data_IF_874448378938
#
_entry.id   IF_874448378938
#
_cell.length_a   1.000
_cell.length_b   1.000
_cell.length_c   1.000
_cell.angle_alpha   90.00
_cell.angle_beta   90.00
_cell.angle_gamma   90.00
#
_symmetry.space_group_name_H-M   'P 1'
#
loop_
_entity.id
_entity.type
_entity.pdbx_description
1 polymer ?
#
# COMPACT_ATOMS: atom_id res chain seq x y z
N UNK A 1 -7.16 16.97 0.79
CA UNK A 1 -6.21 16.01 0.08
C UNK A 1 -6.81 15.11 0.70
N UNK A 2 -7.42 14.10 -0.27
CA UNK A 2 -7.65 12.14 0.58
C UNK A 2 -6.84 11.59 -0.10
N UNK A 3 -6.27 11.04 1.11
CA UNK A 3 -5.66 9.99 1.26
C UNK A 3 -6.11 8.49 1.34
N UNK A 4 -6.16 7.24 0.54
CA UNK A 4 -6.41 6.24 1.05
C UNK A 4 -5.44 5.43 1.58
N UNK A 5 -5.44 4.38 2.55
CA UNK A 5 -3.70 3.84 2.75
C UNK A 5 -4.68 2.38 3.33
N UNK A 6 -3.59 1.49 2.72
CA UNK A 6 -3.62 0.34 2.90
C UNK A 6 -2.60 -0.32 4.04
N UNK A 7 -2.37 -0.42 5.18
CA UNK A 7 -1.56 -1.28 5.33
C UNK A 7 -1.26 -2.67 5.85
N UNK A 8 -0.84 -3.70 5.75
CA UNK A 8 -1.79 -5.51 6.05
C UNK A 8 -0.89 -6.13 7.31
N UNK A 9 0.48 -5.37 7.52
CA UNK A 9 0.94 -5.67 8.75
C UNK A 9 1.74 -4.45 9.64
N UNK A 10 2.20 -5.00 10.99
CA UNK A 10 2.51 -4.03 11.88
C UNK A 10 3.88 -3.41 11.25
N UNK A 11 4.80 -3.98 10.65
CA UNK A 11 5.75 -3.07 10.33
C UNK A 11 4.91 -2.26 8.91
N UNK A 12 4.14 -2.26 7.83
CA UNK A 12 3.26 -1.29 6.82
C UNK A 12 3.11 -0.05 7.96
N UNK A 13 1.88 -0.95 9.39
CA UNK A 13 1.05 0.26 10.02
C UNK A 13 2.46 1.00 10.69
N UNK A 14 3.68 0.83 10.76
CA UNK A 14 4.73 2.09 11.38
C UNK A 14 5.09 3.03 10.08
N UNK A 15 5.33 2.36 9.25
CA UNK A 15 5.27 3.03 7.41
C UNK A 15 4.66 3.91 7.62
N UNK A 16 2.82 3.38 7.42
CA UNK A 16 1.80 4.41 7.00
C UNK A 16 1.70 5.36 8.33
N UNK A 17 1.96 5.27 9.68
CA UNK A 17 1.80 6.42 10.40
C UNK A 17 2.86 7.49 10.15
N UNK A 18 4.52 7.20 9.82
CA UNK A 18 5.26 7.85 9.82
C UNK A 18 5.38 8.82 8.26
N UNK A 19 4.26 7.94 7.39
CA UNK A 19 4.03 9.19 6.45
C UNK A 19 3.06 9.85 6.14
N UNK A 20 1.83 9.21 7.06
CA UNK A 20 0.84 10.24 7.58
C UNK A 20 1.55 11.70 8.53
N UNK A 21 2.55 11.44 9.24
CA UNK A 21 2.64 12.12 10.16
C UNK A 21 3.79 13.41 9.04
N UNK A 22 4.08 13.24 8.28
CA UNK A 22 5.02 13.76 7.37
C UNK A 22 3.96 14.61 6.74
N UNK A 23 2.68 13.80 5.97
CA UNK A 23 1.83 14.27 5.48
C UNK A 23 1.23 15.22 5.62
N UNK A 24 0.50 15.16 7.32
CA UNK A 24 -0.47 16.29 8.30
C UNK A 24 0.70 17.28 8.19
N UNK A 25 1.60 17.26 8.33
CA UNK A 25 2.81 18.44 8.36
C UNK A 25 2.93 19.52 6.95
N UNK A 26 3.29 18.67 5.99
CA UNK A 26 2.94 19.26 4.62
C UNK A 26 1.48 20.12 3.70
N UNK A 27 1.17 19.32 4.32
CA UNK A 27 -0.86 19.50 3.78
C UNK A 27 -1.78 19.34 4.77
N UNK A 28 -2.18 20.80 5.66
CA UNK A 28 -3.33 21.16 7.04
C UNK A 28 -4.25 19.59 7.12
N UNK A 29 -4.80 20.14 5.39
CA UNK A 29 -6.05 20.05 5.25
C UNK A 29 -6.27 18.18 4.42
N UNK A 30 -5.27 17.12 4.69
CA UNK A 30 -5.46 16.39 4.91
C UNK A 30 -6.08 15.15 5.22
N UNK A 31 -6.86 14.29 4.63
CA UNK A 31 -8.28 13.02 5.26
C UNK A 31 -7.59 12.06 4.88
N UNK A 32 -7.63 11.05 5.76
CA UNK A 32 -6.64 9.49 5.52
C UNK A 32 -8.38 8.99 6.02
N UNK A 33 -8.29 7.71 5.13
CA UNK A 33 -9.08 6.61 4.94
C UNK A 33 -8.50 5.38 4.93
N UNK A 34 -8.80 4.14 5.23
CA UNK A 34 -8.43 2.75 5.00
C UNK A 34 -8.07 1.52 5.53
N UNK A 35 -6.94 1.12 5.52
CA UNK A 35 -7.07 -0.41 6.69
C UNK A 35 -5.47 0.40 7.45
N UNK A 36 -5.47 0.37 8.69
CA UNK A 36 -4.33 0.32 9.50
C UNK A 36 -4.60 -0.30 10.62
N UNK A 37 -3.13 -0.68 11.16
CA UNK A 37 -2.69 -1.01 12.82
C UNK A 37 -3.68 -0.13 13.40
N UNK A 38 -3.23 0.18 14.63
CA UNK A 38 -3.37 1.07 15.95
C UNK A 38 -2.55 2.62 15.91
N UNK A 39 -0.92 2.71 14.90
CA UNK A 39 -0.71 3.52 15.15
C UNK A 39 -0.65 4.94 13.81
N UNK A 40 -1.50 4.05 13.05
CA UNK A 40 -2.18 4.72 11.56
C UNK A 40 -3.56 5.25 12.02
N UNK A 41 -4.09 4.55 13.23
CA UNK A 41 -5.24 4.87 13.98
C UNK A 41 -5.29 5.84 14.39
N UNK A 42 -4.23 6.45 15.07
CA UNK A 42 -3.98 6.75 16.23
C UNK A 42 -3.93 8.56 15.57
N UNK A 43 -3.59 8.34 14.11
CA UNK A 43 -3.34 9.53 13.46
C UNK A 43 -4.94 9.95 12.54
N UNK A 44 -5.73 9.01 12.99
CA UNK A 44 -6.89 9.15 12.13
C UNK A 44 -7.78 8.77 11.24
N UNK A 45 -7.06 7.46 10.87
CA UNK A 45 -7.78 6.53 9.94
C UNK A 45 -8.83 5.66 10.67
N UNK A 46 -9.82 5.92 9.79
CA UNK A 46 -10.69 4.67 10.94
C UNK A 46 -10.84 3.34 9.83
N UNK A 47 -9.99 2.60 10.02
CA UNK A 47 -9.98 0.98 9.69
C UNK A 47 -11.19 0.29 9.37
N UNK A 48 -11.14 0.24 7.50
CA UNK A 48 -12.57 -0.72 7.44
C UNK A 48 -12.66 -1.85 7.51
N UNK A 49 -11.43 -2.41 8.12
CA UNK A 49 -11.36 -3.61 9.27
C UNK A 49 -10.26 -4.06 10.10
N UNK A 50 -10.43 -5.08 10.92
CA UNK A 50 -9.01 -4.79 11.47
C UNK A 50 -8.01 -5.40 11.21
N UNK A 51 -6.62 -5.17 11.04
CA UNK A 51 -5.18 -5.02 10.13
C UNK A 51 -4.83 -6.83 10.60
N UNK A 52 -5.24 -7.10 11.21
CA UNK A 52 -4.71 -8.76 11.80
C UNK A 52 -5.67 -9.49 10.71
N UNK A 53 -6.57 -9.07 9.89
CA UNK A 53 -7.44 -10.33 9.32
C UNK A 53 -6.44 -10.56 7.92
N UNK A 54 -5.24 -9.70 7.51
CA UNK A 54 -4.88 -9.79 6.36
C UNK A 54 -3.38 -10.45 7.00
N UNK A 55 -2.97 -9.94 7.96
CA UNK A 55 -1.70 -11.05 8.41
C UNK A 55 -1.88 -12.62 8.97
N UNK A 56 -3.16 -13.27 8.58
CA UNK A 56 -3.13 -14.87 8.74
C UNK A 56 -2.50 -15.98 7.70
N UNK A 57 -1.35 -15.82 7.62
CA UNK A 57 -0.92 -16.50 7.04
C UNK A 57 -0.12 -18.30 7.53
N UNK A 58 -0.98 -18.51 8.73
CA UNK A 58 -0.94 -19.82 9.01
C UNK A 58 -1.45 -20.99 8.57
N UNK A 59 -0.66 -21.99 7.97
CA UNK A 59 -0.60 -22.85 7.65
C UNK A 59 -1.94 -23.94 7.23
N UNK A 60 -2.72 -23.70 8.53
CA UNK A 60 -3.47 -25.06 8.84
C UNK A 60 -4.81 -25.21 7.90
N UNK A 61 -5.39 -23.89 6.88
CA UNK A 61 -6.77 -23.64 6.93
C UNK A 61 -7.35 -22.83 5.61
N UNK A 62 -6.37 -23.26 4.40
CA UNK A 62 -5.84 -22.39 3.29
C UNK A 62 -7.21 -21.74 2.54
N UNK A 63 -8.18 -22.93 1.92
CA UNK A 63 -9.52 -22.87 1.44
C UNK A 63 -10.49 -21.18 1.90
N UNK A 64 -10.62 -21.55 2.93
CA UNK A 64 -12.42 -20.78 3.78
C UNK A 64 -11.28 -18.70 3.95
N UNK A 65 -10.29 -19.34 4.07
CA UNK A 65 -9.15 -17.63 4.41
C UNK A 65 -8.98 -17.27 2.99
N UNK A 66 -8.81 -18.03 1.72
CA UNK A 66 -8.60 -17.75 0.79
C UNK A 66 -10.15 -16.90 0.00
N UNK A 67 -10.87 -17.76 0.08
CA UNK A 67 -12.38 -16.80 -0.09
C UNK A 67 -12.60 -15.66 0.80
N UNK A 68 -12.19 -15.61 1.99
CA UNK A 68 -12.28 -14.65 3.00
C UNK A 68 -11.50 -13.17 2.53
N UNK A 69 -10.29 -13.57 2.21
CA UNK A 69 -9.23 -12.37 1.81
C UNK A 69 -9.58 -11.80 -0.21
N UNK A 70 -10.12 -12.94 -0.44
CA UNK A 70 -11.23 -12.69 -2.00
C UNK A 70 -12.04 -11.50 -2.12
N UNK A 71 -12.88 -11.77 -0.42
CA UNK A 71 -13.95 -10.98 -0.36
C UNK A 71 -13.25 -9.25 0.52
N UNK A 72 -12.66 -9.10 1.00
CA UNK A 72 -11.98 -8.24 1.46
C UNK A 72 -11.16 -7.09 0.63
N UNK A 73 -10.16 -8.24 -0.71
CA UNK A 73 -9.79 -7.37 -1.35
C UNK A 73 -10.80 -6.52 -2.41
N UNK A 74 -12.06 -7.76 -2.54
CA UNK A 74 -13.19 -6.62 -3.22
C UNK A 74 -13.87 -5.48 -2.26
N UNK A 75 -14.11 -5.94 -1.51
CA UNK A 75 -14.52 -4.87 -0.27
C UNK A 75 -13.40 -3.44 0.19
N UNK A 76 -12.68 -3.65 -0.22
CA UNK A 76 -11.37 -2.48 0.00
C UNK A 76 -11.29 -1.51 -1.37
N UNK A 77 -11.41 -2.63 -2.83
CA UNK A 77 -11.79 -2.08 -3.71
C UNK A 77 -12.75 -0.97 -3.86
N UNK A 78 -14.09 -1.72 -3.81
CA UNK A 78 -14.94 -1.12 -4.00
C UNK A 78 -15.52 0.09 -2.88
N UNK A 79 -14.66 0.18 -1.71
CA UNK A 79 -14.63 0.99 -0.46
C UNK A 79 -13.66 2.58 -1.21
N UNK A 80 -12.56 1.74 -2.02
CA UNK A 80 -11.13 2.95 -2.76
C UNK A 80 -12.20 3.83 -3.63
N UNK A 81 -13.08 3.18 -4.14
CA UNK A 81 -13.72 3.56 -5.38
C UNK A 81 -14.59 4.38 -5.09
N UNK A 82 -15.46 4.16 -3.97
CA UNK A 82 -16.47 4.74 -3.33
C UNK A 82 -16.34 6.25 -2.92
N UNK A 83 -14.70 6.32 -1.89
CA UNK A 83 -14.49 7.36 -1.18
C UNK A 83 -13.58 8.21 -2.41
N UNK A 84 -13.34 7.87 -3.74
CA UNK A 84 -12.94 8.65 -4.67
C UNK A 84 -11.93 9.46 -4.16
N UNK A 85 -10.41 8.75 -3.26
CA UNK A 85 -9.53 9.74 -2.74
C UNK A 85 -8.53 10.23 -4.04
N UNK A 86 -7.49 11.26 -3.95
CA UNK A 86 -6.98 11.65 -4.78
C UNK A 86 -5.80 10.64 -4.96
N UNK A 87 -5.51 9.88 -3.91
CA UNK A 87 -4.04 9.02 -3.75
C UNK A 87 -5.01 7.77 -3.43
N UNK A 88 -4.67 6.46 -3.76
CA UNK A 88 -4.49 5.38 -2.86
C UNK A 88 -3.03 4.88 -2.61
N UNK A 89 -2.51 4.91 -1.54
CA UNK A 89 -1.31 4.17 -1.04
C UNK A 89 -1.28 2.84 -0.44
N UNK A 90 -0.70 1.70 -1.20
CA UNK A 90 -0.39 0.69 -0.38
C UNK A 90 0.44 0.36 0.19
N UNK A 91 0.70 -0.46 1.17
CA UNK A 91 2.12 0.15 2.06
C UNK A 91 2.22 -1.99 1.82
N UNK A 92 3.23 -2.18 1.36
CA UNK A 92 4.03 -3.76 1.99
C UNK A 92 3.07 -4.68 1.46
N UNK A 93 2.54 -6.06 1.69
CA UNK A 93 1.60 -6.98 2.05
C UNK A 93 1.07 -6.90 0.16
N UNK A 94 2.27 -7.49 -0.61
CA UNK A 94 1.93 -7.17 -2.30
C UNK A 94 0.90 -8.04 -2.59
N UNK A 95 0.56 -9.19 -1.80
CA UNK A 95 -0.84 -10.32 -2.63
C UNK A 95 -1.71 -9.45 -1.94
N UNK A 96 -2.12 -8.81 -1.07
CA UNK A 96 -3.39 -8.48 -0.78
C UNK A 96 -3.59 -6.68 -1.96
N UNK A 97 -2.47 -6.02 -1.38
CA UNK A 97 -2.19 -4.33 -2.17
C UNK A 97 -2.28 -4.34 -3.86
N UNK A 98 -1.48 -4.96 -4.12
CA UNK A 98 -1.23 -4.95 -5.83
C UNK A 98 -2.52 -5.60 -6.04
N UNK A 99 -3.32 -6.47 -5.55
CA UNK A 99 -4.87 -6.95 -6.03
C UNK A 99 -5.59 -6.02 -5.92
N UNK A 100 -5.83 -5.15 -4.75
CA UNK A 100 -6.97 -4.15 -4.56
C UNK A 100 -6.23 -2.92 -5.44
N UNK A 101 -4.80 -3.07 -5.61
CA UNK A 101 -4.85 -1.34 -6.98
C UNK A 101 -5.43 -1.88 -7.97
N UNK A 102 -4.77 -3.28 -8.87
CA UNK A 102 -5.72 -3.69 -9.78
C UNK A 102 -7.08 -3.50 -9.89
N UNK A 103 -7.48 -3.63 -8.76
CA UNK A 103 -9.47 -3.56 -9.01
C UNK A 103 -9.71 -2.13 -9.28
N UNK A 104 -9.04 -1.08 -8.47
CA UNK A 104 -9.08 0.31 -8.21
C UNK A 104 -8.95 0.79 -9.30
N UNK A 105 -7.45 0.52 -10.34
CA UNK A 105 -7.30 1.06 -11.54
C UNK A 105 -8.27 0.45 -12.79
N UNK A 106 -9.07 -0.64 -12.62
CA UNK A 106 -9.65 -1.02 -13.42
C UNK A 106 -11.42 -0.18 -13.32
N UNK A 107 -11.57 0.14 -12.26
CA UNK A 107 -12.90 0.81 -12.33
C UNK A 107 -12.95 2.52 -11.36
N UNK A 108 -11.38 3.30 -12.43
CA UNK A 108 -11.26 4.35 -11.48
C UNK A 108 -10.13 4.44 -12.33
N UNK A 109 -9.72 5.96 -12.27
CA UNK A 109 -8.43 7.52 -12.44
C UNK A 109 -7.96 7.47 -11.79
N UNK A 110 -7.97 6.79 -10.42
CA UNK A 110 -7.55 7.05 -9.18
C UNK A 110 -5.54 6.48 -9.25
N UNK A 111 -4.92 7.61 -8.62
CA UNK A 111 -3.80 7.37 -8.59
C UNK A 111 -2.94 6.72 -7.81
N UNK A 112 -2.05 5.55 -8.47
CA UNK A 112 -1.62 4.41 -7.33
C UNK A 112 -0.22 4.42 -7.10
N UNK A 113 0.16 4.80 -5.79
CA UNK A 113 1.27 4.79 -4.99
C UNK A 113 1.27 3.16 -4.21
N UNK A 114 2.52 2.49 -4.47
CA UNK A 114 3.28 1.58 -3.83
C UNK A 114 4.54 1.84 -2.74
N UNK A 115 4.50 1.68 -1.47
CA UNK A 115 4.87 2.13 -0.75
C UNK A 115 5.61 0.85 -0.38
N UNK A 116 7.43 0.57 -0.55
CA UNK A 116 7.98 -0.92 -0.10
C UNK A 116 8.05 -1.77 -1.53
N UNK A 117 8.80 -1.29 -2.41
CA UNK A 117 8.51 -2.65 -3.28
C UNK A 117 8.91 -3.80 -3.35
N UNK A 118 8.48 -4.73 -2.91
CA UNK A 118 8.74 -6.50 -2.54
C UNK A 118 10.33 -6.57 -3.25
N UNK A 119 11.20 -6.49 -2.68
CA UNK A 119 12.52 -6.48 -3.28
C UNK A 119 12.94 -7.49 -4.04
N UNK A 120 12.03 -8.55 -4.02
CA UNK A 120 12.34 -9.76 -4.94
C UNK A 120 11.75 -9.32 -6.26
N UNK A 121 11.03 -8.49 -6.80
CA UNK A 121 10.43 -8.00 -8.08
C UNK A 121 11.33 -7.24 -8.74
N UNK A 122 12.38 -6.17 -8.34
CA UNK A 122 12.84 -5.28 -8.82
C UNK A 122 13.83 -6.05 -9.78
N UNK A 123 14.47 -7.63 -9.38
CA UNK A 123 14.72 -8.48 -10.93
C UNK A 123 14.31 -9.25 -11.22
N UNK A 124 12.91 -8.94 -11.36
CA UNK A 124 11.76 -10.10 -12.49
C UNK A 124 10.97 -9.23 -12.86
N UNK A 125 11.84 -8.79 -14.19
CA UNK A 125 11.29 -8.27 -14.95
C UNK A 125 10.01 -8.26 -15.50
N UNK A 126 9.09 -9.63 -15.58
CA UNK A 126 7.90 -9.77 -16.14
C UNK A 126 6.80 -9.62 -14.79
N UNK A 127 7.57 -9.09 -13.27
CA UNK A 127 6.72 -9.15 -12.74
C UNK A 127 6.51 -7.56 -12.51
N UNK A 128 7.67 -6.52 -12.41
CA UNK A 128 7.59 -5.18 -12.39
C UNK A 128 6.59 -4.62 -13.96
N UNK A 129 6.59 -5.14 -15.28
CA UNK A 129 5.82 -5.00 -16.22
C UNK A 129 4.36 -5.25 -15.37
N UNK A 130 4.26 -6.25 -15.09
CA UNK A 130 2.47 -6.44 -14.25
C UNK A 130 1.83 -5.35 -13.57
N UNK A 131 2.99 -4.97 -12.53
CA UNK A 131 3.03 -3.78 -11.51
C UNK A 131 2.52 -2.30 -12.29
N UNK A 132 3.20 -2.15 -13.33
CA UNK A 132 3.07 -1.00 -14.06
C UNK A 132 1.95 -0.88 -15.00
N UNK A 133 0.84 -2.21 -15.04
CA UNK A 133 -0.43 -1.66 -15.68
C UNK A 133 -1.64 -0.89 -14.69
N UNK A 134 -0.97 -1.17 -13.21
CA UNK A 134 -1.90 -0.89 -12.08
C UNK A 134 -1.37 -0.09 -11.03
N UNK A 135 -0.27 0.29 -11.25
CA UNK A 135 0.56 1.25 -10.19
C UNK A 135 1.35 2.42 -10.76
N UNK A 136 1.19 3.23 -10.56
CA UNK A 136 1.62 4.76 -11.32
C UNK A 136 2.64 4.78 -10.51
N UNK A 137 3.25 4.68 -9.26
CA UNK A 137 4.72 5.19 -8.40
C UNK A 137 4.62 3.88 -7.38
N UNK A 138 6.07 3.89 -7.55
CA UNK A 138 6.76 3.55 -6.34
C UNK A 138 7.49 4.00 -5.47
N UNK A 139 7.62 4.33 -4.09
CA UNK A 139 8.22 4.45 -3.42
C UNK A 139 9.41 3.08 -2.95
N UNK A 140 10.50 3.21 -3.00
CA UNK A 140 11.65 2.29 -3.25
C UNK A 140 12.40 2.94 -1.46
N UNK A 141 12.54 2.13 -1.09
CA UNK A 141 13.55 1.40 0.31
C UNK A 141 14.95 1.66 -0.16
N UNK A 142 15.95 1.29 -1.03
CA UNK A 142 16.70 1.23 -1.58
C UNK A 142 17.04 2.20 -2.77
N UNK A 143 18.28 2.79 -3.19
CA UNK A 143 18.82 3.71 -3.62
C UNK A 143 18.79 2.39 -4.78
N UNK A 144 18.78 1.12 -5.24
CA UNK A 144 18.94 0.56 -6.52
C UNK A 144 17.78 0.21 -7.09
N UNK A 145 16.84 0.27 -6.59
CA UNK A 145 14.94 -0.17 -6.85
C UNK A 145 14.92 0.90 -8.08
N UNK A 146 14.75 2.36 -7.61
CA UNK A 146 14.20 3.52 -8.76
C UNK A 146 14.59 3.15 -11.00
N UNK A 147 15.61 2.55 -11.18
CA UNK A 147 16.12 1.91 -12.41
C UNK A 147 14.97 0.92 -12.71
N UNK A 148 14.71 -0.03 -11.94
CA UNK A 148 14.21 -1.04 -12.67
C UNK A 148 12.77 -0.80 -12.30
N UNK A 149 11.90 0.22 -11.24
CA UNK A 149 10.89 0.57 -11.90
C UNK A 149 10.38 1.69 -12.98
N UNK A 150 11.45 2.57 -13.39
CA UNK A 150 11.43 3.33 -14.08
C UNK A 150 11.52 2.40 -15.87
N UNK A 151 12.35 1.78 -15.81
CA UNK A 151 12.24 0.74 -17.02
C UNK A 151 10.78 0.04 -17.35
N UNK A 152 10.10 -0.31 -16.23
CA UNK A 152 9.06 -0.90 -16.20
C UNK A 152 7.85 -0.03 -16.81
N UNK A 153 8.02 1.13 -16.15
CA UNK A 153 7.51 2.17 -17.45
C UNK A 153 6.54 2.83 -15.75
N UNK A 154 6.93 2.80 -14.74
CA UNK A 154 6.32 3.42 -13.34
C UNK A 154 7.42 4.76 -12.64
N UNK A 155 6.80 5.67 -12.25
CA UNK A 155 7.73 6.30 -11.50
C UNK A 155 8.09 5.72 -10.19
N UNK A 156 9.18 6.52 -9.90
CA UNK A 156 9.93 5.46 -8.53
C UNK A 156 10.76 6.84 -7.70
N UNK A 157 10.43 6.83 -6.42
CA UNK A 157 11.33 7.79 -5.63
C UNK A 157 11.95 6.81 -4.70
N UNK A 158 13.42 7.15 -4.30
CA UNK A 158 13.88 6.66 -3.27
C UNK A 158 13.13 7.52 -1.95
N UNK A 159 12.85 6.64 -0.89
CA UNK A 159 12.58 7.57 0.26
C UNK A 159 13.30 6.95 1.54
N UNK A 160 14.29 6.13 1.16
CA UNK A 160 15.15 5.56 2.75
C UNK A 160 14.56 4.66 3.31
N UNK A 161 15.54 3.94 3.96
CA UNK A 161 14.95 3.02 4.77
C UNK A 161 14.48 3.34 6.47
N UNK A 162 13.44 3.58 7.29
CA UNK A 162 13.29 4.39 8.29
C UNK A 162 13.58 3.72 9.29
N UNK A 163 14.54 2.19 9.04
CA UNK A 163 15.23 2.02 10.01
C UNK A 163 16.32 2.73 10.59
N UNK A 164 16.78 3.48 9.34
CA UNK A 164 18.12 4.36 9.31
C UNK A 164 17.76 5.71 10.29
N UNK A 165 16.64 5.95 10.59
CA UNK A 165 15.96 7.10 11.67
C UNK A 165 15.31 7.03 12.85
N UNK A 166 15.32 5.69 12.93
CA UNK A 166 15.60 5.14 14.35
C UNK A 166 17.09 5.82 15.38
N UNK A 167 16.56 6.00 16.49
CA UNK A 167 18.47 6.69 17.33
C UNK A 167 18.42 5.49 18.09
N UNK A 168 19.70 5.20 18.19
CA UNK A 168 19.94 3.80 18.72
C UNK A 168 19.49 3.48 20.19
#
# INVERSE_FOLDING_TARGET
>A
MKVFMIAGEPSGDKLGAALMDGLIHEVPDVAFDGIGGALMQSLGVDSLFPMEELSLMGIAEILPKYRHLKRRIRQTADAVIAAKPDVLITIDSPDFCLRVARLVKAGSNIRTVHYVAPTVWAWRAGRAAKMAHYIDHVLALFPFEPPYMEAAGMECDFVGHPVAAEPP
#
